data_IF_837085353309
#
_entry.id   IF_837085353309
#
_cell.length_a   1.000
_cell.length_b   1.000
_cell.length_c   1.000
_cell.angle_alpha   90.00
_cell.angle_beta   90.00
_cell.angle_gamma   90.00
#
_symmetry.space_group_name_H-M   'P 1'
#
loop_
_entity.id
_entity.type
_entity.pdbx_description
1 polymer ?
#
# COMPACT_ATOMS: atom_id res chain seq x y z
N UNK A 1 -7.68 -19.81 3.40
CA UNK A 1 -7.78 -18.90 5.17
C UNK A 1 -7.85 -17.08 4.27
N UNK A 2 -9.16 -17.08 4.29
CA UNK A 2 -8.62 -15.36 4.10
C UNK A 2 -8.08 -14.32 4.97
N UNK A 3 -7.50 -13.53 4.70
CA UNK A 3 -7.00 -12.80 5.19
C UNK A 3 -7.50 -10.94 5.34
N UNK A 4 -7.64 -11.18 7.08
CA UNK A 4 -8.77 -9.77 6.76
C UNK A 4 -8.09 -8.82 7.64
N UNK A 5 -8.29 -7.29 7.08
CA UNK A 5 -7.45 -6.27 6.84
C UNK A 5 -8.27 -5.78 7.97
N UNK A 6 -8.14 -5.03 9.23
CA UNK A 6 -8.57 -4.33 10.36
C UNK A 6 -8.85 -3.07 9.35
N UNK A 7 -9.91 -2.25 9.68
CA UNK A 7 -9.95 -0.78 9.20
C UNK A 7 -10.36 -0.25 10.51
N UNK A 8 -11.25 -0.61 11.64
CA UNK A 8 -11.88 -0.22 12.70
C UNK A 8 -12.81 -0.53 13.03
N UNK A 9 -13.92 0.49 13.42
CA UNK A 9 -14.88 -0.16 13.98
C UNK A 9 -16.09 0.24 13.58
N UNK A 10 -17.48 -0.66 13.22
CA UNK A 10 -18.99 -0.23 12.68
C UNK A 10 -19.30 0.81 13.63
N UNK A 11 -20.44 1.45 13.22
CA UNK A 11 -21.37 2.26 14.13
C UNK A 11 -22.47 1.05 15.05
N UNK A 12 -21.82 0.01 14.75
CA UNK A 12 -22.48 -1.03 16.24
C UNK A 12 -21.58 -2.11 16.38
N UNK A 13 -20.21 -1.06 16.94
CA UNK A 13 -18.78 -1.50 17.56
C UNK A 13 -18.36 -2.91 17.47
N UNK A 14 -18.88 -3.63 16.55
CA UNK A 14 -18.23 -4.53 15.22
C UNK A 14 -17.33 -3.97 14.78
N UNK A 15 -15.88 -4.69 14.95
CA UNK A 15 -15.05 -4.68 13.72
C UNK A 15 -15.42 -4.82 12.50
N UNK A 16 -14.76 -3.38 11.84
CA UNK A 16 -15.12 -3.40 10.29
C UNK A 16 -13.78 -3.94 9.84
N UNK A 17 -14.12 -5.15 8.54
CA UNK A 17 -12.74 -5.51 8.35
C UNK A 17 -12.84 -5.81 6.75
N UNK A 18 -11.56 -5.73 6.14
CA UNK A 18 -11.52 -6.19 4.50
C UNK A 18 -10.75 -7.27 4.36
N UNK A 19 -11.71 -7.87 3.12
CA UNK A 19 -11.08 -9.26 2.46
C UNK A 19 -10.09 -8.72 1.77
N UNK A 20 -9.31 -9.51 2.00
CA UNK A 20 -7.85 -9.02 1.06
C UNK A 20 -8.08 -9.35 -0.25
N UNK A 21 -8.72 -10.99 -0.57
CA UNK A 21 -8.57 -11.73 -1.60
C UNK A 21 -9.59 -11.45 -2.04
N UNK A 22 -10.86 -10.23 -1.97
CA UNK A 22 -11.47 -9.81 -2.71
C UNK A 22 -10.61 -8.53 -3.19
N UNK A 23 -9.90 -7.64 -1.98
CA UNK A 23 -9.50 -6.66 -3.10
C UNK A 23 -8.37 -6.96 -3.84
N UNK A 24 -8.11 -7.79 -4.12
CA UNK A 24 -7.06 -8.41 -4.87
C UNK A 24 -7.43 -9.24 -6.30
N UNK A 25 -8.97 -9.30 -5.86
CA UNK A 25 -9.46 -9.98 -7.24
C UNK A 25 -10.01 -8.59 -8.00
N UNK A 26 -10.15 -7.44 -6.95
CA UNK A 26 -11.26 -6.36 -7.74
C UNK A 26 -10.20 -5.07 -7.28
N UNK A 27 -10.87 -3.44 -7.35
CA UNK A 27 -10.03 -1.97 -7.04
C UNK A 27 -10.94 -1.63 -6.06
N UNK A 28 -9.87 -1.03 -5.02
CA UNK A 28 -10.53 0.11 -4.11
C UNK A 28 -10.55 1.53 -4.36
N UNK A 29 -11.22 2.52 -4.38
CA UNK A 29 -11.86 3.73 -4.37
C UNK A 29 -11.79 4.25 -2.57
N UNK A 30 -10.88 5.03 -2.60
CA UNK A 30 -10.52 6.20 -1.26
C UNK A 30 -10.80 7.08 -1.77
N UNK A 31 -12.06 8.05 -1.39
CA UNK A 31 -12.39 8.97 -1.11
C UNK A 31 -12.76 10.34 -0.44
N UNK A 32 -12.00 11.10 -0.08
CA UNK A 32 -12.33 12.29 0.88
C UNK A 32 -11.32 13.38 1.03
N UNK A 33 -11.82 14.27 1.42
CA UNK A 33 -11.67 15.75 1.53
C UNK A 33 -9.89 15.82 2.56
N UNK A 34 -9.20 16.80 2.29
CA UNK A 34 -7.95 16.35 3.18
C UNK A 34 -8.38 16.71 4.65
N UNK A 35 -7.74 16.22 5.69
CA UNK A 35 -7.96 15.54 7.01
C UNK A 35 -8.91 14.70 6.89
N UNK A 36 -9.64 13.89 5.84
CA UNK A 36 -10.46 13.03 6.51
C UNK A 36 -9.74 11.85 6.90
N UNK A 37 -8.77 11.47 7.05
CA UNK A 37 -8.14 10.32 7.33
C UNK A 37 -7.60 9.40 6.38
N UNK A 38 -7.99 9.41 4.97
CA UNK A 38 -7.37 8.83 4.00
C UNK A 38 -6.00 8.03 4.02
N UNK A 39 -5.00 8.91 4.26
CA UNK A 39 -3.44 8.36 4.61
C UNK A 39 -3.39 7.67 5.63
N UNK A 40 -4.36 7.93 6.74
CA UNK A 40 -4.45 7.01 7.78
C UNK A 40 -4.78 5.24 7.38
N UNK A 41 -6.02 5.43 6.44
CA UNK A 41 -6.96 4.21 6.61
C UNK A 41 -5.87 3.25 5.37
N UNK A 42 -4.88 3.97 3.99
CA UNK A 42 -4.14 3.10 3.09
C UNK A 42 -2.79 3.03 4.04
N UNK A 43 -2.64 3.81 5.23
CA UNK A 43 -1.18 3.24 6.07
C UNK A 43 -1.98 1.96 6.81
N UNK A 44 -3.33 1.44 7.15
CA UNK A 44 -3.39 0.25 7.85
C UNK A 44 -3.55 -0.64 6.64
N UNK A 45 -4.29 -0.58 5.52
CA UNK A 45 -4.42 -1.34 4.36
C UNK A 45 -2.77 -1.83 4.09
N UNK A 46 -1.72 -1.05 3.64
CA UNK A 46 -0.46 -1.22 3.46
C UNK A 46 -0.13 -1.93 5.15
N UNK A 47 0.17 -1.49 6.07
CA UNK A 47 0.76 -2.48 7.14
C UNK A 47 0.28 -3.78 7.20
N UNK A 48 -0.81 -4.02 7.51
CA UNK A 48 -1.58 -5.07 7.40
C UNK A 48 -1.42 -6.17 6.45
N UNK A 49 -1.41 -5.59 5.07
CA UNK A 49 -1.25 -6.29 3.33
C UNK A 49 0.18 -6.57 3.37
N UNK A 50 1.13 -6.01 3.84
CA UNK A 50 2.45 -6.32 3.56
C UNK A 50 2.79 -7.47 3.79
N UNK A 51 2.74 -8.31 4.63
CA UNK A 51 3.63 -9.98 4.86
C UNK A 51 2.80 -10.40 4.08
N UNK A 52 1.76 -10.26 3.08
CA UNK A 52 0.95 -11.12 1.98
C UNK A 52 1.12 -11.18 0.75
N UNK A 53 1.09 -9.78 0.26
CA UNK A 53 1.01 -9.18 -1.73
C UNK A 53 2.18 -8.23 -1.25
N UNK A 54 3.29 -8.46 -2.47
CA UNK A 54 4.14 -7.39 -2.56
C UNK A 54 2.99 -6.11 -3.01
N UNK A 55 3.96 -5.01 -2.89
CA UNK A 55 3.05 -4.11 -2.85
C UNK A 55 3.70 -2.84 -3.39
N UNK A 56 3.20 -1.85 -4.55
CA UNK A 56 4.33 -0.99 -4.94
C UNK A 56 3.18 0.51 -4.57
N UNK A 57 4.05 1.20 -4.32
CA UNK A 57 3.42 2.33 -3.76
C UNK A 57 3.95 3.76 -4.47
N UNK A 58 2.69 4.62 -5.18
CA UNK A 58 3.37 6.02 -6.07
C UNK A 58 2.89 6.69 -4.89
N UNK A 59 3.73 7.47 -4.20
CA UNK A 59 3.69 8.30 -3.13
C UNK A 59 4.10 10.15 -3.39
N UNK A 60 3.13 10.81 -4.17
CA UNK A 60 3.42 12.06 -4.09
C UNK A 60 3.56 13.13 -2.87
N UNK A 61 3.20 12.59 -1.88
CA UNK A 61 2.91 13.13 -1.11
C UNK A 61 3.93 12.70 0.51
N UNK A 62 4.35 11.82 -0.10
CA UNK A 62 5.82 11.22 1.09
C UNK A 62 5.39 10.67 2.12
N UNK A 63 3.72 10.36 2.31
CA UNK A 63 3.35 10.10 3.48
C UNK A 63 3.85 8.18 3.99
N UNK A 64 4.09 7.93 3.21
CA UNK A 64 4.70 6.18 3.31
C UNK A 64 6.17 5.85 3.61
N UNK A 65 7.01 6.61 3.40
CA UNK A 65 8.19 6.49 2.71
C UNK A 65 9.04 5.82 4.29
N UNK A 66 8.27 6.19 5.37
CA UNK A 66 8.62 5.46 6.67
C UNK A 66 7.90 3.74 6.97
N UNK A 67 7.08 3.26 5.74
CA UNK A 67 7.28 2.08 5.81
C UNK A 67 8.04 0.86 5.14
N UNK A 68 9.55 1.68 4.55
CA UNK A 68 10.93 1.16 3.99
C UNK A 68 11.60 0.96 5.22
N UNK A 69 11.47 1.26 6.76
CA UNK A 69 12.18 1.40 7.76
C UNK A 69 11.99 -0.65 7.84
N UNK A 70 10.34 -0.81 8.35
CA UNK A 70 10.17 -1.75 8.66
C UNK A 70 9.37 -2.34 7.84
N UNK A 71 9.44 -2.51 6.64
CA UNK A 71 9.02 -3.51 5.66
C UNK A 71 9.66 -4.04 4.77
N UNK A 72 10.95 -3.08 4.08
CA UNK A 72 11.58 -3.09 3.81
C UNK A 72 11.33 -2.69 2.01
N UNK A 73 10.69 -2.08 1.78
CA UNK A 73 9.91 -0.99 0.72
C UNK A 73 12.08 -0.10 0.01
N UNK A 74 11.77 -0.74 -1.28
CA UNK A 74 12.71 -0.16 -2.09
C UNK A 74 12.25 1.35 -2.76
N UNK A 75 12.98 2.81 -1.85
CA UNK A 75 12.29 3.71 -1.93
C UNK A 75 13.17 4.28 -3.14
N UNK A 76 12.19 5.26 -3.73
CA UNK A 76 12.54 5.89 -5.35
C UNK A 76 12.23 6.98 -5.21
N UNK A 77 13.27 8.26 -5.39
CA UNK A 77 12.95 9.40 -5.65
C UNK A 77 13.24 9.32 -6.86
N UNK A 78 11.75 10.24 -7.32
CA UNK A 78 10.98 10.39 -8.59
C UNK A 78 12.04 11.11 -9.46
N UNK A 79 12.24 12.05 -8.47
CA UNK A 79 12.74 13.48 -9.20
C UNK A 79 14.47 13.93 -9.38
N UNK A 80 15.00 12.35 -8.87
CA UNK A 80 16.35 11.99 -8.90
C UNK A 80 16.56 11.52 -10.10
N UNK A 81 15.95 10.56 -10.73
CA UNK A 81 15.87 9.57 -11.65
C UNK A 81 14.92 10.16 -13.28
N UNK A 82 15.51 9.58 -14.20
CA UNK A 82 14.87 9.55 -15.72
C UNK A 82 13.57 8.63 -15.30
N UNK A 83 12.60 8.86 -16.56
CA UNK A 83 11.65 8.33 -16.84
C UNK A 83 12.14 6.89 -17.40
N UNK A 84 13.41 6.55 -18.12
CA UNK A 84 13.82 5.48 -18.45
C UNK A 84 14.64 4.41 -17.32
N UNK A 85 14.69 5.16 -16.31
CA UNK A 85 15.39 4.95 -15.22
C UNK A 85 13.98 3.88 -14.46
N UNK A 86 13.21 4.92 -14.40
CA UNK A 86 11.88 4.39 -13.35
C UNK A 86 10.90 3.26 -14.32
N UNK A 87 11.08 3.19 -15.69
CA UNK A 87 10.92 2.19 -16.18
C UNK A 87 11.64 0.97 -16.15
N UNK A 88 12.68 1.05 -16.28
CA UNK A 88 13.72 -0.36 -16.08
C UNK A 88 13.52 -0.74 -14.27
N UNK A 89 13.47 0.48 -13.49
CA UNK A 89 13.32 -0.12 -11.96
C UNK A 89 11.93 -0.98 -11.96
N UNK A 90 10.71 -0.59 -12.90
CA UNK A 90 9.61 -1.05 -12.59
C UNK A 90 9.67 -2.59 -13.09
N UNK A 91 10.51 -2.29 -14.34
CA UNK A 91 10.56 -3.83 -14.87
C UNK A 91 11.36 -4.78 -13.94
N UNK A 92 12.41 -4.27 -13.22
CA UNK A 92 13.50 -5.14 -12.34
C UNK A 92 12.05 -5.95 -11.42
N UNK A 93 11.37 -4.70 -10.64
CA UNK A 93 11.07 -4.90 -9.88
C UNK A 93 9.45 -6.00 -10.36
N UNK A 94 9.02 -5.92 -11.34
CA UNK A 94 7.88 -6.93 -11.91
C UNK A 94 8.90 -8.54 -12.00
N UNK A 95 10.20 -8.34 -12.71
CA UNK A 95 11.17 -9.59 -12.93
C UNK A 95 11.37 -10.40 -11.72
N UNK A 96 11.37 -9.74 -10.45
CA UNK A 96 12.62 -10.11 -9.17
C UNK A 96 11.46 -10.34 -8.27
N UNK A 97 10.49 -10.22 -8.82
CA UNK A 97 8.81 -9.87 -7.63
C UNK A 97 9.55 -9.86 -6.28
N UNK A 98 10.03 -8.53 -5.74
CA UNK A 98 11.28 -8.10 -4.87
C UNK A 98 10.14 -8.05 -4.33
N UNK A 99 10.33 -9.67 -3.11
CA UNK A 99 9.94 -10.53 -1.68
C UNK A 99 10.82 -10.77 -1.21
N UNK A 100 11.42 -10.33 -0.64
CA UNK A 100 12.47 -10.96 0.26
C UNK A 100 11.71 -12.08 1.70
#
# INVERSE_FOLDING_TARGET
MTVAIEMGETSAGATAALDLEELLATRLLVQGNSGSGKSHLLRRLLEQSAPWVQQTIIDPEGDFVSLAERFGHLVIDAEEHTERGLQAAGERARIHRVST
#
